data_IF_625861160633
#
_entry.id   IF_625861160633
#
_cell.length_a   1.000
_cell.length_b   1.000
_cell.length_c   1.000
_cell.angle_alpha   90.00
_cell.angle_beta   90.00
_cell.angle_gamma   90.00
#
_symmetry.space_group_name_H-M   'P 1'
#
loop_
_entity.id
_entity.type
_entity.pdbx_description
1 polymer ?
#
# COMPACT_ATOMS: atom_id res chain seq x y z
N UNK A 1 25.61 -16.73 15.63
CA UNK A 1 24.35 -16.76 15.87
C UNK A 1 23.91 -17.91 14.97
N UNK A 2 22.95 -18.30 15.47
CA UNK A 2 22.24 -19.59 14.94
C UNK A 2 22.08 -19.49 13.68
N UNK A 3 22.03 -20.27 12.59
CA UNK A 3 21.61 -20.39 11.15
C UNK A 3 20.31 -20.43 10.56
N UNK A 4 20.13 -19.92 9.95
CA UNK A 4 18.89 -20.43 9.34
C UNK A 4 18.50 -21.05 8.09
N UNK A 5 19.61 -21.50 7.94
CA UNK A 5 19.81 -22.79 6.91
C UNK A 5 19.08 -23.76 7.20
N UNK A 6 18.19 -24.44 6.40
CA UNK A 6 17.14 -25.44 6.44
C UNK A 6 16.16 -25.47 7.20
N UNK A 7 15.77 -23.96 7.75
CA UNK A 7 14.98 -24.20 8.83
C UNK A 7 13.41 -23.73 8.25
N UNK A 8 11.97 -23.78 8.40
CA UNK A 8 10.91 -23.31 7.77
C UNK A 8 11.22 -21.51 8.06
N UNK A 9 11.95 -21.12 9.03
CA UNK A 9 11.78 -19.42 9.01
C UNK A 9 12.73 -19.18 7.89
N UNK A 10 13.57 -19.70 7.09
CA UNK A 10 13.84 -19.48 5.88
C UNK A 10 13.37 -19.37 4.78
N UNK A 11 12.41 -20.26 4.49
CA UNK A 11 11.26 -20.87 3.34
C UNK A 11 10.62 -19.75 3.55
N UNK A 12 9.90 -19.35 5.35
CA UNK A 12 8.79 -18.05 5.24
C UNK A 12 9.58 -17.20 5.05
N UNK A 13 11.09 -16.77 5.23
CA UNK A 13 11.79 -15.41 4.54
C UNK A 13 11.25 -15.09 3.40
N UNK A 14 11.91 -16.61 2.57
CA UNK A 14 11.68 -16.40 1.08
C UNK A 14 10.40 -16.64 0.49
N UNK A 15 9.38 -16.67 1.12
CA UNK A 15 7.82 -16.93 1.09
C UNK A 15 7.51 -15.46 0.63
N UNK A 16 7.79 -14.82 2.16
CA UNK A 16 7.28 -13.59 2.49
C UNK A 16 7.86 -12.47 0.97
N UNK A 17 9.19 -12.45 1.17
CA UNK A 17 9.87 -11.64 0.57
C UNK A 17 9.09 -12.10 -1.46
N UNK A 18 8.66 -12.71 -1.85
CA UNK A 18 8.54 -13.40 -3.01
C UNK A 18 6.66 -12.85 -3.08
N UNK A 19 6.27 -13.03 -1.64
CA UNK A 19 5.12 -11.91 -1.69
C UNK A 19 4.91 -10.28 -2.12
N UNK A 20 6.13 -9.80 -1.24
CA UNK A 20 6.22 -8.49 -1.13
C UNK A 20 6.55 -8.22 -2.59
N UNK A 21 7.24 -9.06 -3.45
CA UNK A 21 8.01 -8.86 -4.66
C UNK A 21 6.70 -8.90 -6.00
N UNK A 22 6.13 -9.50 -5.87
CA UNK A 22 5.27 -9.95 -6.40
C UNK A 22 4.23 -8.74 -6.17
N UNK A 23 3.47 -8.47 -5.13
CA UNK A 23 2.61 -7.42 -4.55
C UNK A 23 3.30 -5.94 -5.19
N UNK A 24 4.60 -5.48 -5.35
CA UNK A 24 5.24 -4.35 -5.47
C UNK A 24 4.98 -4.03 -7.34
N UNK A 25 4.96 -5.26 -7.81
CA UNK A 25 4.85 -5.56 -9.23
C UNK A 25 3.50 -4.91 -9.59
N UNK A 26 2.41 -5.47 -9.33
CA UNK A 26 1.07 -5.75 -9.55
C UNK A 26 0.27 -4.02 -8.96
N UNK A 27 0.81 -3.65 -7.69
CA UNK A 27 0.99 -1.93 -7.20
C UNK A 27 1.42 -1.34 -8.76
N UNK A 28 2.41 -1.46 -8.98
CA UNK A 28 3.11 -0.74 -10.61
C UNK A 28 2.07 -0.71 -11.37
N UNK A 29 1.65 -2.47 -11.55
CA UNK A 29 0.40 -1.85 -12.63
C UNK A 29 -1.16 -1.12 -12.26
N UNK A 30 -1.50 -1.45 -10.95
CA UNK A 30 -2.98 -1.03 -10.60
C UNK A 30 -2.50 0.70 -10.37
N UNK A 31 -0.98 1.61 -10.04
CA UNK A 31 -0.66 3.06 -10.88
C UNK A 31 -0.98 3.07 -11.30
N UNK A 32 -0.73 2.36 -13.26
CA UNK A 32 -1.15 2.61 -14.26
C UNK A 32 -2.60 2.87 -14.46
N UNK A 33 -2.98 1.94 -14.27
CA UNK A 33 -5.00 1.74 -14.61
C UNK A 33 -5.15 2.86 -14.06
N UNK A 34 -5.09 3.11 -12.63
CA UNK A 34 -5.47 4.59 -11.92
C UNK A 34 -5.14 5.76 -12.70
N UNK A 35 -4.09 6.32 -12.67
CA UNK A 35 -4.02 7.08 -14.07
C UNK A 35 -4.45 7.26 -15.14
N UNK A 36 -4.88 6.00 -15.87
CA UNK A 36 -5.82 6.07 -17.26
C UNK A 36 -7.00 6.31 -17.01
N UNK A 37 -7.77 5.85 -15.61
CA UNK A 37 -9.26 6.16 -15.12
C UNK A 37 -9.04 7.58 -14.55
N UNK A 38 -7.90 8.49 -14.39
CA UNK A 38 -8.10 9.72 -13.93
C UNK A 38 -7.91 9.83 -12.50
N UNK A 39 -7.64 9.23 -11.79
CA UNK A 39 -7.14 8.78 -10.43
C UNK A 39 -5.55 9.31 -10.17
N UNK A 40 -5.29 10.75 -10.46
CA UNK A 40 -4.13 10.75 -9.93
C UNK A 40 -3.03 10.26 -8.44
N UNK A 41 -4.16 10.71 -7.53
CA UNK A 41 -3.71 10.98 -5.89
C UNK A 41 -3.91 8.89 -5.86
N UNK A 42 -4.68 8.48 -6.16
CA UNK A 42 -4.59 6.97 -6.19
C UNK A 42 -3.51 5.97 -6.93
N UNK A 43 -3.15 6.56 -8.21
CA UNK A 43 -1.78 5.96 -8.94
C UNK A 43 -0.61 6.52 -7.77
N UNK A 44 -0.52 7.49 -7.02
CA UNK A 44 0.56 7.47 -6.16
C UNK A 44 1.08 7.06 -4.85
N UNK A 45 -0.67 6.50 -4.76
CA UNK A 45 -0.59 5.46 -3.55
C UNK A 45 -0.36 4.03 -3.71
N UNK A 46 -1.05 3.79 -4.52
CA UNK A 46 -0.38 2.49 -5.43
C UNK A 46 1.36 2.68 -5.19
N UNK A 47 1.88 3.13 -5.94
CA UNK A 47 3.19 3.55 -6.40
C UNK A 47 4.22 3.81 -5.16
N UNK A 48 3.40 4.31 -4.07
CA UNK A 48 4.14 4.68 -2.43
C UNK A 48 4.21 3.26 -2.09
N UNK A 49 2.92 2.67 -1.79
CA UNK A 49 3.04 0.80 -1.06
C UNK A 49 3.90 0.14 -1.95
N UNK A 50 4.04 -0.08 -3.27
CA UNK A 50 4.57 -0.62 -3.62
C UNK A 50 6.19 -0.43 -3.65
N UNK A 51 6.52 1.13 -3.27
CA UNK A 51 7.91 1.22 -2.52
C UNK A 51 8.03 0.69 -1.53
N UNK A 52 7.15 0.76 -0.47
CA UNK A 52 6.73 0.30 1.56
C UNK A 52 7.23 -1.45 0.99
N UNK A 53 6.42 -1.77 0.04
CA UNK A 53 6.77 -3.31 -0.63
C UNK A 53 7.82 -3.72 -0.64
N UNK A 54 8.89 -2.76 -1.71
CA UNK A 54 10.21 -3.19 -1.84
C UNK A 54 10.92 -3.43 -0.33
N UNK A 55 10.81 -2.33 0.25
CA UNK A 55 11.87 -2.06 1.46
C UNK A 55 11.42 -3.03 2.65
N UNK A 56 10.10 -3.96 2.60
CA UNK A 56 10.07 -4.89 3.29
C UNK A 56 10.70 -6.05 2.36
N UNK A 57 9.94 -6.23 1.26
CA UNK A 57 11.30 -7.36 0.33
C UNK A 57 12.71 -7.22 0.67
N UNK A 58 13.41 -6.41 0.81
CA UNK A 58 14.94 -6.14 1.11
C UNK A 58 15.08 -6.05 2.74
N UNK A 59 14.31 -5.93 3.41
CA UNK A 59 14.33 -6.46 4.84
C UNK A 59 14.55 -7.82 5.23
N UNK A 60 13.72 -8.64 4.71
CA UNK A 60 13.44 -9.60 4.65
C UNK A 60 14.77 -11.05 4.27
N UNK A 61 15.22 -10.51 3.06
CA UNK A 61 16.04 -10.89 1.96
C UNK A 61 17.43 -10.50 2.61
N UNK A 62 17.95 -9.66 3.62
CA UNK A 62 18.67 -9.15 4.43
C UNK A 62 18.94 -10.42 5.61
N UNK A 63 18.42 -11.49 5.37
CA UNK A 63 17.84 -12.66 6.75
C UNK A 63 18.67 -13.91 6.36
N UNK A 64 18.84 -13.75 4.76
CA UNK A 64 18.75 -14.85 4.03
C UNK A 64 20.23 -15.11 4.17
N UNK A 65 20.83 -16.46 3.76
CA UNK A 65 22.60 -16.64 4.28
C UNK A 65 23.19 -17.28 2.54
N UNK A 66 22.58 -17.34 1.89
CA UNK A 66 22.72 -17.48 0.39
C UNK A 66 22.75 -19.03 0.04
N UNK A 67 22.55 -19.09 -1.32
CA UNK A 67 22.38 -20.26 -2.02
C UNK A 67 20.73 -20.22 -2.31
N UNK A 68 20.32 -21.04 -2.99
CA UNK A 68 18.98 -21.49 -3.39
C UNK A 68 18.37 -22.40 -2.33
N UNK A 69 17.10 -21.79 -2.22
CA UNK A 69 15.72 -22.21 -1.73
C UNK A 69 14.98 -22.59 -2.09
N UNK A 70 14.22 -23.37 -1.92
CA UNK A 70 12.85 -23.96 -2.38
C UNK A 70 11.66 -24.16 -1.60
N UNK A 71 10.99 -23.50 -2.47
CA UNK A 71 9.21 -22.56 -1.68
C UNK A 71 8.56 -23.18 -2.81
N UNK A 72 7.46 -23.75 -1.74
CA UNK A 72 6.20 -23.56 -2.48
C UNK A 72 4.90 -22.92 -2.06
N UNK A 73 4.66 -22.02 -3.04
CA UNK A 73 3.74 -20.51 -2.37
C UNK A 73 2.53 -20.56 -3.59
N UNK A 74 1.18 -20.00 -2.79
CA UNK A 74 0.42 -19.39 -4.12
C UNK A 74 0.50 -18.21 -3.72
N UNK A 75 0.74 -17.57 -5.02
CA UNK A 75 0.13 -15.80 -5.03
C UNK A 75 -0.96 -15.00 -6.05
N UNK A 76 -1.60 -14.37 -5.81
CA UNK A 76 -2.92 -13.64 -6.30
C UNK A 76 -2.41 -13.93 -8.13
N UNK A 77 -3.33 -14.63 -8.99
CA UNK A 77 -3.14 -14.66 -10.28
C UNK A 77 -3.58 -13.63 -10.68
N UNK A 78 -4.70 -12.08 -10.10
CA UNK A 78 -5.88 -11.65 -10.36
C UNK A 78 -5.30 -11.13 -12.00
N UNK A 79 -6.27 -10.27 -12.18
CA UNK A 79 -6.13 -9.14 -13.64
C UNK A 79 -5.92 -7.88 -13.23
N UNK A 80 -5.78 -6.86 -14.12
CA UNK A 80 -5.41 -5.68 -13.68
C UNK A 80 -7.09 -5.01 -14.59
N UNK A 81 -7.86 -4.37 -13.57
CA UNK A 81 -8.95 -3.85 -13.78
C UNK A 81 -9.13 -2.11 -13.55
N UNK A 82 -10.25 -1.85 -13.75
CA UNK A 82 -10.82 -0.81 -12.81
C UNK A 82 -10.09 -0.10 -11.51
N UNK A 83 -9.89 0.46 -11.64
CA UNK A 83 -8.91 1.34 -10.40
C UNK A 83 -9.71 0.69 -8.94
N UNK A 84 -11.21 0.77 -8.81
CA UNK A 84 -11.75 0.26 -7.63
C UNK A 84 -11.88 -1.05 -7.14
N UNK A 85 -11.77 -2.02 -8.48
CA UNK A 85 -11.36 -3.43 -8.09
C UNK A 85 -10.11 -4.09 -7.68
N UNK A 86 -8.94 -2.82 -8.81
CA UNK A 86 -7.65 -3.24 -7.96
C UNK A 86 -7.66 -2.59 -6.60
N UNK A 87 -7.90 -1.56 -6.08
CA UNK A 87 -8.08 -1.30 -4.78
C UNK A 87 -8.99 -2.23 -3.65
N UNK A 88 -9.69 -3.22 -4.13
CA UNK A 88 -10.38 -4.54 -3.17
C UNK A 88 -9.43 -5.46 -2.74
N UNK A 89 -8.70 -5.67 -4.63
CA UNK A 89 -8.16 -6.79 -4.50
C UNK A 89 -6.66 -6.13 -4.21
N UNK A 90 -6.01 -5.47 -4.05
CA UNK A 90 -4.58 -5.12 -3.63
C UNK A 90 -5.15 -5.26 -1.76
N UNK A 91 -6.41 -4.68 -1.27
CA UNK A 91 -6.63 -4.86 0.25
C UNK A 91 -6.74 -6.37 0.27
N UNK A 92 -7.08 -7.33 -0.02
CA UNK A 92 -7.58 -8.52 0.22
C UNK A 92 -5.80 -9.42 0.25
N UNK A 93 -4.88 -8.74 -0.69
CA UNK A 93 -3.76 -9.03 -0.55
C UNK A 93 -3.22 -9.08 0.99
N UNK A 94 -3.21 -7.53 1.34
CA UNK A 94 -2.96 -7.05 2.78
C UNK A 94 -3.36 -7.48 3.69
N UNK A 95 -4.76 -7.96 3.89
CA UNK A 95 -5.82 -8.21 4.68
C UNK A 95 -4.77 -9.53 5.06
N UNK A 96 -4.99 -10.79 4.22
CA UNK A 96 -4.25 -11.87 4.32
C UNK A 96 -3.24 -11.88 5.03
N UNK A 97 -2.03 -10.53 4.68
CA UNK A 97 -0.62 -10.34 5.22
C UNK A 97 -0.57 -10.68 6.36
N UNK A 98 -1.29 -9.29 7.30
CA UNK A 98 -1.23 -9.30 8.56
C UNK A 98 -2.14 -10.11 9.59
N UNK A 99 -3.14 -10.68 9.08
CA UNK A 99 -3.95 -11.55 9.38
C UNK A 99 -3.67 -12.93 9.52
N UNK A 100 -2.79 -13.79 8.70
CA UNK A 100 -2.71 -14.92 8.40
C UNK A 100 -1.29 -15.39 8.57
N UNK A 101 -0.41 -14.86 7.59
CA UNK A 101 0.87 -14.64 6.85
C UNK A 101 2.00 -14.79 8.06
N UNK A 102 1.85 -12.93 8.13
CA UNK A 102 2.88 -12.88 9.12
C UNK A 102 2.58 -13.17 10.36
N UNK A 103 1.90 -13.11 11.48
CA UNK A 103 1.37 -13.98 12.33
C UNK A 103 1.66 -14.98 12.39
N UNK A 104 1.50 -16.13 11.13
CA UNK A 104 2.14 -17.32 11.69
C UNK A 104 3.41 -17.79 11.07
N UNK A 105 3.85 -17.21 10.29
CA UNK A 105 6.13 -17.00 9.93
C UNK A 105 6.22 -16.60 11.17
N UNK A 106 5.94 -15.19 12.15
CA UNK A 106 6.60 -14.61 13.29
C UNK A 106 6.75 -15.68 14.69
N UNK A 107 5.31 -16.28 14.54
CA UNK A 107 5.56 -17.13 15.48
C UNK A 107 6.10 -18.66 15.32
N UNK A 108 6.27 -18.79 14.23
CA UNK A 108 7.47 -20.47 13.78
C UNK A 108 8.77 -19.85 14.33
N UNK A 109 9.43 -18.65 13.33
CA UNK A 109 10.33 -17.94 13.78
C UNK A 109 10.87 -17.84 15.41
N UNK A 110 9.87 -17.64 16.40
CA UNK A 110 10.00 -17.50 17.63
C UNK A 110 10.18 -18.86 18.28
N UNK A 111 9.54 -19.75 17.70
CA UNK A 111 9.68 -21.23 17.76
C UNK A 111 10.93 -22.00 17.52
N UNK A 112 11.68 -21.08 16.45
CA UNK A 112 13.10 -21.87 16.15
C UNK A 112 14.30 -21.21 16.72
N UNK A 113 13.52 -19.90 17.78
CA UNK A 113 14.70 -19.20 18.34
C UNK A 113 15.26 -17.79 17.17
N UNK A 114 14.36 -17.52 15.99
CA UNK A 114 15.10 -16.35 15.71
C UNK A 114 13.83 -15.50 15.69
N UNK A 115 13.91 -14.52 17.12
CA UNK A 115 12.97 -13.72 17.74
C UNK A 115 13.29 -12.40 16.98
N UNK A 116 14.06 -12.02 16.47
CA UNK A 116 14.91 -10.72 15.88
C UNK A 116 13.64 -10.80 14.31
N UNK A 117 13.94 -11.86 13.57
CA UNK A 117 12.79 -11.99 12.31
C UNK A 117 11.76 -12.09 12.61
N UNK A 118 11.09 -12.93 13.97
CA UNK A 118 9.50 -12.82 14.30
C UNK A 118 8.97 -11.27 14.43
N UNK A 119 10.13 -10.53 15.52
CA UNK A 119 9.70 -8.70 15.71
C UNK A 119 9.45 -8.52 14.08
N UNK A 120 10.29 -8.22 13.46
CA UNK A 120 10.63 -7.80 11.88
C UNK A 120 9.22 -7.78 11.40
N UNK A 121 8.55 -9.59 11.07
CA UNK A 121 7.48 -9.78 10.67
C UNK A 121 6.36 -9.07 11.32
N UNK A 122 6.20 -9.11 12.49
CA UNK A 122 5.69 -8.53 12.85
C UNK A 122 5.01 -7.17 12.70
N UNK A 123 6.04 -6.64 12.73
CA UNK A 123 6.54 -4.64 12.57
C UNK A 123 5.85 -4.48 11.05
N UNK A 124 6.06 -5.37 10.28
CA UNK A 124 5.73 -5.59 8.76
C UNK A 124 3.82 -5.76 8.99
N UNK A 125 3.16 -6.90 9.66
CA UNK A 125 2.45 -6.61 9.60
C UNK A 125 1.18 -5.48 10.26
N UNK A 126 1.94 -4.62 10.97
CA UNK A 126 1.26 -3.23 11.35
C UNK A 126 1.45 -2.15 10.13
N UNK A 127 2.30 -2.06 9.58
CA UNK A 127 2.14 -1.78 8.16
C UNK A 127 1.37 -2.15 7.05
N UNK A 128 1.46 -3.31 6.61
CA UNK A 128 0.06 -4.09 5.59
C UNK A 128 -1.51 -3.75 6.06
N UNK A 129 -1.61 -3.66 7.67
CA UNK A 129 -2.93 -3.09 7.67
C UNK A 129 -3.08 -1.80 7.58
N UNK A 130 -2.48 -0.83 7.76
CA UNK A 130 -2.25 0.49 7.62
C UNK A 130 -2.37 0.46 6.02
N UNK A 131 -1.70 -0.01 5.19
CA UNK A 131 -1.90 -0.27 4.03
C UNK A 131 -3.44 -1.12 3.10
N UNK A 132 -4.19 -1.76 4.04
CA UNK A 132 -5.50 -2.20 3.35
C UNK A 132 -5.84 -1.09 3.81
N UNK A 133 -6.89 -0.69 4.96
CA UNK A 133 -7.32 0.46 5.66
C UNK A 133 -7.40 1.30 4.43
N UNK A 134 -6.12 2.43 3.79
CA UNK A 134 -5.82 3.57 2.99
C UNK A 134 -6.93 2.94 1.93
N UNK A 135 -6.41 1.62 1.21
CA UNK A 135 -6.89 0.92 -0.24
C UNK A 135 -8.66 1.28 0.34
N UNK A 136 -9.01 0.52 1.00
CA UNK A 136 -10.31 0.34 1.18
C UNK A 136 -11.10 1.93 1.31
N UNK A 137 -10.18 3.07 2.36
CA UNK A 137 -11.04 4.14 2.16
C UNK A 137 -10.83 4.61 1.09
N UNK A 138 -10.11 4.66 0.01
CA UNK A 138 -9.80 5.13 -1.56
C UNK A 138 -10.85 4.36 -2.35
N UNK A 139 -11.07 2.97 -2.01
CA UNK A 139 -12.34 2.35 -2.78
C UNK A 139 -13.71 2.66 -2.43
N UNK A 140 -13.58 3.19 -1.34
CA UNK A 140 -14.70 3.70 -0.77
C UNK A 140 -15.44 4.93 -1.29
N UNK A 141 -14.59 5.93 -1.86
CA UNK A 141 -14.52 6.99 -2.13
C UNK A 141 -14.76 7.55 -3.31
N UNK A 142 -14.50 6.06 -4.59
CA UNK A 142 -14.70 5.71 -5.45
C UNK A 142 -15.95 5.35 -5.62
N UNK A 143 -16.57 4.51 -5.09
CA UNK A 143 -18.01 3.59 -5.14
C UNK A 143 -18.94 4.78 -4.93
N UNK A 144 -18.57 6.11 -3.66
CA UNK A 144 -19.52 6.88 -3.10
C UNK A 144 -19.92 8.24 -3.88
N UNK A 145 -18.27 8.34 -4.99
CA UNK A 145 -18.21 9.39 -6.30
C UNK A 145 -18.15 10.58 -5.37
N UNK A 146 -17.12 10.32 -3.83
CA UNK A 146 -16.14 11.27 -3.26
C UNK A 146 -14.92 11.61 -3.81
N UNK A 147 -14.38 11.12 -4.73
CA UNK A 147 -12.76 11.45 -4.79
C UNK A 147 -12.70 13.13 -4.76
N UNK A 148 -13.42 13.05 -6.16
CA UNK A 148 -13.24 14.54 -6.23
C UNK A 148 -14.95 15.62 -5.65
N UNK A 149 -15.41 15.11 -5.01
CA UNK A 149 -16.84 16.14 -4.01
C UNK A 149 -16.65 15.87 -2.73
N UNK A 150 -17.19 17.11 -1.96
CA UNK A 150 -17.36 17.11 -0.52
C UNK A 150 -18.56 17.67 -0.44
N UNK A 151 -19.01 17.17 1.11
CA UNK A 151 -20.37 17.87 1.05
C UNK A 151 -20.20 19.20 2.01
N UNK A 152 -19.23 19.66 2.33
CA UNK A 152 -18.62 20.43 3.16
C UNK A 152 -17.59 21.10 1.98
N UNK A 153 -17.32 22.24 1.97
CA UNK A 153 -16.16 23.09 1.32
C UNK A 153 -14.57 22.58 2.28
N UNK A 154 -13.80 22.65 0.90
CA UNK A 154 -12.11 21.87 1.55
C UNK A 154 -11.42 22.61 0.69
N UNK A 155 -10.11 22.39 1.27
CA UNK A 155 -9.33 22.73 -0.13
C UNK A 155 -8.68 22.11 -0.98
N UNK A 156 -8.87 22.04 -1.95
CA UNK A 156 -8.32 21.26 -3.21
C UNK A 156 -6.98 21.55 -3.79
N UNK A 157 -6.00 20.54 -3.37
CA UNK A 157 -4.61 20.86 -3.99
C UNK A 157 -4.55 19.96 -5.41
N UNK A 158 -4.00 21.13 -6.16
CA UNK A 158 -3.01 20.15 -7.63
C UNK A 158 -2.32 19.94 -7.15
N UNK A 159 -1.71 18.20 -7.57
CA UNK A 159 -0.67 17.71 -7.34
C UNK A 159 0.71 18.20 -8.25
N UNK A 160 -0.18 18.26 -9.73
CA UNK A 160 1.15 18.82 -10.70
C UNK A 160 1.74 20.40 -10.11
N UNK A 161 1.12 21.27 -9.46
CA UNK A 161 1.72 22.80 -9.27
C UNK A 161 1.47 23.35 -8.01
N UNK A 162 0.66 22.43 -7.11
CA UNK A 162 0.42 22.84 -5.83
C UNK A 162 -0.54 24.09 -5.55
N UNK A 163 -1.00 24.46 -6.41
CA UNK A 163 -2.50 25.81 -6.83
C UNK A 163 -3.44 24.75 -5.79
N UNK A 164 -4.07 26.09 -5.05
CA UNK A 164 -4.83 26.06 -4.16
C UNK A 164 -6.15 26.29 -4.35
N UNK A 165 -7.27 25.35 -3.56
CA UNK A 165 -8.94 26.15 -4.84
C UNK A 165 -9.47 25.50 -3.36
N UNK A 166 -10.82 26.80 -2.82
CA UNK A 166 -11.50 26.00 -1.78
C UNK A 166 -12.85 25.69 -2.40
N UNK A 167 -13.55 24.62 -2.07
CA UNK A 167 -15.01 24.68 -2.56
C UNK A 167 -15.14 23.08 -2.67
N UNK A 168 -16.56 22.90 -2.65
CA UNK A 168 -17.29 21.44 -2.37
C UNK A 168 -16.84 20.26 -3.98
N UNK A 169 -16.43 21.09 -5.10
CA UNK A 169 -16.10 20.50 -5.95
C UNK A 169 -14.34 20.71 -6.19
N UNK A 170 -13.85 19.54 -6.61
CA UNK A 170 -12.39 19.95 -7.42
C UNK A 170 -12.72 20.28 -8.45
N UNK A 171 -11.56 21.84 -8.90
CA UNK A 171 -11.99 22.02 -10.52
C UNK A 171 -12.01 21.14 -11.36
N UNK A 172 -12.41 21.32 -12.81
CA UNK A 172 -12.38 21.05 -13.75
C UNK A 172 -11.06 20.93 -14.52
N UNK A 173 -10.28 22.65 -14.39
CA UNK A 173 -8.92 22.54 -14.97
C UNK A 173 -8.31 23.38 -13.82
N UNK A 174 -7.20 23.19 -13.59
CA UNK A 174 -6.15 24.17 -12.50
C UNK A 174 -6.30 25.07 -12.76
N UNK A 175 -6.69 26.65 -12.11
CA UNK A 175 -6.40 28.07 -12.27
C UNK A 175 -5.01 28.43 -12.76
N UNK A 176 -3.86 27.64 -12.26
CA UNK A 176 -2.87 28.08 -12.36
C UNK A 176 -1.93 27.47 -13.65
N UNK A 177 -1.78 25.72 -13.70
CA UNK A 177 -1.66 24.86 -14.82
C UNK A 177 -2.45 24.20 -15.86
N UNK A 178 -3.68 24.99 -15.67
CA UNK A 178 -4.74 23.88 -16.63
C UNK A 178 -4.92 22.38 -16.88
N UNK A 179 -3.91 21.49 -15.47
CA UNK A 179 -4.28 20.68 -15.63
C UNK A 179 -5.86 19.89 -15.02
N UNK A 180 -6.15 18.52 -15.37
CA UNK A 180 -7.87 18.34 -15.39
C UNK A 180 -7.72 17.96 -13.99
N UNK A 181 -9.45 17.66 -13.49
CA UNK A 181 -9.75 17.37 -11.93
C UNK A 181 -9.10 16.12 -11.73
N UNK A 182 -8.68 15.04 -12.28
CA UNK A 182 -7.68 14.01 -12.20
C UNK A 182 -6.40 14.22 -11.39
N UNK A 183 -5.70 15.51 -11.44
CA UNK A 183 -4.59 15.89 -10.83
C UNK A 183 -5.16 16.41 -8.78
N UNK A 184 -6.38 16.73 -8.92
CA UNK A 184 -6.74 17.18 -7.54
C UNK A 184 -6.47 16.20 -6.22
N UNK A 185 -6.71 16.51 -5.33
CA UNK A 185 -6.52 16.04 -4.11
C UNK A 185 -7.17 17.08 -3.03
N UNK A 186 -7.96 16.60 -1.60
CA UNK A 186 -8.01 17.35 -0.62
C UNK A 186 -6.70 17.48 0.13
N UNK A 187 -6.07 18.69 0.33
CA UNK A 187 -5.34 19.42 0.91
C UNK A 187 -4.93 18.72 2.56
N UNK A 188 -4.47 18.32 2.42
CA UNK A 188 -3.54 17.46 4.09
C UNK A 188 -2.29 18.20 4.76
N UNK A 189 -2.39 19.10 5.44
CA UNK A 189 -1.23 19.61 5.93
C UNK A 189 -0.68 19.31 7.63
N UNK A 190 0.32 17.85 7.37
CA UNK A 190 0.81 17.35 8.16
C UNK A 190 1.43 18.25 9.66
N UNK A 191 2.01 19.20 8.71
CA UNK A 191 2.99 20.19 9.58
C UNK A 191 2.17 21.46 10.34
N UNK A 192 1.08 21.30 10.07
CA UNK A 192 0.35 22.02 11.30
C UNK A 192 -0.40 21.13 11.94
N UNK A 193 0.62 21.30 13.63
CA UNK A 193 0.34 20.98 15.03
C UNK A 193 -1.25 21.27 15.49
N UNK A 194 -1.67 20.21 15.66
CA UNK A 194 -2.76 20.85 16.87
C UNK A 194 -4.07 20.69 16.28
N UNK A 195 -4.56 21.04 14.78
CA UNK A 195 -6.24 20.34 14.39
C UNK A 195 -6.14 19.34 14.19
N UNK A 196 -6.59 18.49 15.08
CA UNK A 196 -7.01 17.17 14.53
C UNK A 196 -8.32 17.15 14.27
N UNK A 197 -8.40 16.74 12.96
CA UNK A 197 -9.60 16.99 12.25
C UNK A 197 -10.09 15.21 12.58
N UNK A 198 -11.21 15.85 13.50
CA UNK A 198 -11.96 14.29 13.60
C UNK A 198 -12.50 13.86 12.32
N UNK A 199 -12.21 12.97 11.79
CA UNK A 199 -12.63 12.34 10.70
C UNK A 199 -14.24 11.51 11.45
N UNK A 200 -15.34 12.26 11.04
CA UNK A 200 -16.79 11.02 11.64
C UNK A 200 -16.74 11.10 9.96
#
# INVERSE_FOLDING_TARGET
MKSLKGTQTERNILTAFAGESQARNRYDYFAGAAKKDGFVQIADIFTETALQDKEHAKRLFKFLEGGDVEITAAFPAGIITGTEANLYAAAAGEHHEYTEMYPSFANIADSEGFSEVACVMRNIAIAEQYHEERFLAFAKNIKEGRVFVRETPVVWRCRNCGCLVTGTHAPALCPACAHPTAHFEVLHNPWEAGKGGHHG
#
